data_IF_189678703052
#
_entry.id   IF_189678703052
#
_cell.length_a   1.000
_cell.length_b   1.000
_cell.length_c   1.000
_cell.angle_alpha   90.00
_cell.angle_beta   90.00
_cell.angle_gamma   90.00
#
_symmetry.space_group_name_H-M   'P 1'
#
loop_
_entity.id
_entity.type
_entity.pdbx_description
1 polymer ?
#
# COMPACT_ATOMS: atom_id res chain seq x y z
N UNK A 1 -30.07 -6.23 15.59
CA UNK A 1 -29.17 -5.49 15.78
C UNK A 1 -27.85 -5.71 14.91
N UNK A 2 -27.82 -4.84 14.29
CA UNK A 2 -26.22 -5.12 13.48
C UNK A 2 -24.84 -4.56 13.98
N UNK A 3 -24.60 -5.54 14.97
CA UNK A 3 -23.18 -5.27 15.36
C UNK A 3 -22.23 -4.65 14.26
N UNK A 4 -21.66 -3.59 14.12
CA UNK A 4 -20.82 -2.98 13.36
C UNK A 4 -19.58 -3.62 13.56
N UNK A 5 -18.81 -4.80 13.73
CA UNK A 5 -17.74 -4.81 14.46
C UNK A 5 -16.33 -4.38 13.12
N UNK A 6 -16.40 -2.85 13.35
CA UNK A 6 -15.13 -2.14 12.53
C UNK A 6 -13.84 -2.42 13.04
N UNK A 7 -13.14 -3.86 13.37
CA UNK A 7 -12.04 -4.48 13.03
C UNK A 7 -10.97 -3.54 12.27
N UNK A 8 -11.33 -2.33 12.49
CA UNK A 8 -10.14 -1.65 11.97
C UNK A 8 -8.29 -1.88 12.54
N UNK A 9 -8.27 -3.31 12.66
CA UNK A 9 -6.84 -4.09 12.63
C UNK A 9 -5.64 -3.38 11.46
N UNK A 10 -5.07 -3.11 12.20
CA UNK A 10 -3.32 -2.81 10.74
C UNK A 10 -3.84 -4.04 9.69
N UNK A 11 -4.16 -3.23 8.66
CA UNK A 11 -4.13 -4.49 7.28
C UNK A 11 -2.38 -4.73 7.51
N UNK A 12 -2.69 -6.35 6.66
CA UNK A 12 -1.58 -6.96 6.67
C UNK A 12 -0.63 -6.32 6.24
N UNK A 13 -1.03 -5.77 5.47
CA UNK A 13 0.02 -4.66 4.33
C UNK A 13 0.81 -3.78 5.06
N UNK A 14 0.30 -2.83 6.42
CA UNK A 14 1.03 -2.46 7.61
C UNK A 14 1.57 -2.92 8.22
N UNK A 15 1.28 -4.49 9.08
CA UNK A 15 2.06 -5.19 9.26
C UNK A 15 3.03 -5.42 8.73
N UNK A 16 3.21 -6.05 7.29
CA UNK A 16 4.43 -6.31 6.59
C UNK A 16 5.54 -4.91 6.12
N UNK A 17 4.90 -3.82 5.94
CA UNK A 17 5.89 -2.68 6.11
C UNK A 17 6.76 -2.49 7.34
N UNK A 18 5.63 -2.20 8.32
CA UNK A 18 6.39 -2.49 9.80
C UNK A 18 8.08 -3.62 9.31
N UNK A 19 7.02 -4.58 9.32
CA UNK A 19 8.54 -5.99 9.21
C UNK A 19 9.50 -5.30 8.55
N UNK A 20 9.48 -5.14 7.09
CA UNK A 20 10.08 -4.95 6.01
C UNK A 20 11.14 -3.83 7.02
N UNK A 21 10.63 -2.58 7.55
CA UNK A 21 11.29 -1.32 8.17
C UNK A 21 12.44 -1.90 9.57
N UNK A 22 11.57 -3.07 10.33
CA UNK A 22 12.78 -3.63 11.41
C UNK A 22 13.39 -4.33 10.80
N UNK A 23 13.47 -5.27 9.96
CA UNK A 23 14.52 -6.36 9.15
C UNK A 23 15.67 -5.66 8.64
N UNK A 24 15.44 -4.11 8.07
CA UNK A 24 16.48 -3.32 7.38
C UNK A 24 17.11 -2.65 8.29
N UNK A 25 16.84 -2.03 9.88
CA UNK A 25 17.28 -1.78 11.01
C UNK A 25 17.99 -2.86 11.75
N UNK A 26 18.18 -3.73 11.68
CA UNK A 26 18.79 -5.29 12.34
C UNK A 26 19.69 -5.35 11.12
N UNK A 27 19.87 -4.67 9.96
CA UNK A 27 21.16 -4.63 9.39
C UNK A 27 20.98 -5.92 8.55
N UNK A 28 20.23 -6.51 8.44
CA UNK A 28 20.27 -8.49 7.88
C UNK A 28 20.09 -8.20 6.39
N UNK A 29 19.78 -6.52 6.12
CA UNK A 29 19.57 -6.45 4.32
C UNK A 29 20.35 -5.05 4.26
N UNK A 30 21.71 -5.15 2.95
CA UNK A 30 21.85 -3.74 2.61
C UNK A 30 20.83 -3.09 1.52
N UNK A 31 19.54 -3.62 1.68
CA UNK A 31 18.73 -3.03 0.63
C UNK A 31 18.26 -1.68 0.23
N UNK A 32 18.07 -1.21 -1.07
CA UNK A 32 17.92 0.60 -0.86
C UNK A 32 16.46 1.03 -0.24
N UNK A 33 16.49 1.62 0.56
CA UNK A 33 15.06 2.30 1.25
C UNK A 33 14.02 2.22 0.06
N UNK A 34 14.38 2.58 -1.19
CA UNK A 34 13.20 2.39 -2.48
C UNK A 34 12.29 1.22 -2.32
N UNK A 35 12.98 -0.04 -1.95
CA UNK A 35 12.11 -1.37 -2.10
C UNK A 35 11.71 -1.95 -0.52
N UNK A 36 12.21 -0.86 0.68
CA UNK A 36 11.59 -1.50 1.67
C UNK A 36 10.15 -1.02 1.36
N UNK A 37 10.41 0.63 0.71
CA UNK A 37 8.85 1.04 0.84
C UNK A 37 7.87 0.34 -0.40
N UNK A 38 8.73 -0.84 -1.16
CA UNK A 38 7.83 -1.20 -2.71
C UNK A 38 6.33 -1.52 -1.76
N UNK A 39 6.43 -2.37 -0.65
CA UNK A 39 4.63 -2.80 -0.37
C UNK A 39 3.98 -0.94 -0.79
N UNK A 40 4.31 -0.25 -0.02
CA UNK A 40 3.63 1.26 -0.36
C UNK A 40 3.86 1.85 -1.67
N UNK A 41 4.76 1.97 -2.35
CA UNK A 41 4.58 2.01 -3.62
C UNK A 41 3.83 1.00 -4.96
N UNK A 42 3.66 -0.35 -4.52
CA UNK A 42 3.20 -1.00 -5.13
C UNK A 42 1.43 -0.36 -4.98
N UNK A 43 1.09 0.14 -3.76
CA UNK A 43 0.10 0.32 -3.19
C UNK A 43 -0.47 1.74 -3.91
N UNK A 44 0.56 2.64 -3.93
CA UNK A 44 0.24 3.81 -4.70
C UNK A 44 -0.10 3.64 -6.13
N UNK A 45 0.67 2.96 -6.62
CA UNK A 45 0.94 2.85 -8.21
C UNK A 45 -0.61 2.21 -8.36
N UNK A 46 -0.96 1.09 -7.51
CA UNK A 46 -2.30 0.82 -8.26
C UNK A 46 -3.36 2.03 -7.62
N UNK A 47 -3.42 2.46 -6.85
CA UNK A 47 -4.20 4.24 -6.84
C UNK A 47 -4.25 4.95 -7.77
N UNK A 48 -3.00 5.32 -8.06
CA UNK A 48 -2.73 5.90 -9.17
C UNK A 48 -3.21 5.47 -10.69
N UNK A 49 -3.15 4.08 -11.08
CA UNK A 49 -3.83 3.60 -12.49
C UNK A 49 -5.17 3.57 -12.03
N UNK A 50 -6.02 3.11 -11.08
CA UNK A 50 -6.88 3.43 -11.02
C UNK A 50 -7.77 4.41 -11.38
N UNK A 51 -6.92 5.89 -11.11
CA UNK A 51 -7.63 7.38 -10.97
C UNK A 51 -7.18 7.48 -12.31
N UNK A 52 -6.15 7.32 -12.88
CA UNK A 52 -5.91 7.59 -14.38
C UNK A 52 -7.30 6.88 -15.32
N UNK A 53 -7.55 5.55 -14.87
CA UNK A 53 -8.60 5.12 -15.81
C UNK A 53 -9.81 5.29 -15.70
N UNK A 54 -10.22 6.15 -14.36
CA UNK A 54 -11.28 6.62 -14.11
C UNK A 54 -11.10 8.09 -14.83
N UNK A 55 -10.31 8.98 -14.76
CA UNK A 55 -10.28 9.93 -15.46
C UNK A 55 -10.70 9.79 -16.99
N UNK A 56 -9.95 8.90 -17.61
CA UNK A 56 -9.82 8.57 -18.89
C UNK A 56 -11.03 7.84 -19.31
N UNK A 57 -12.01 6.95 -18.22
CA UNK A 57 -13.12 6.67 -19.15
C UNK A 57 -14.53 8.06 -18.87
N UNK A 58 -14.22 8.91 -17.66
CA UNK A 58 -14.98 10.66 -18.11
C UNK A 58 -14.64 11.02 -19.00
N UNK A 59 -13.34 11.45 -19.50
CA UNK A 59 -13.02 12.05 -21.24
C UNK A 59 -13.87 11.76 -21.83
N UNK A 60 -13.69 10.37 -22.33
CA UNK A 60 -14.21 9.36 -23.47
C UNK A 60 -16.12 9.47 -23.27
N UNK A 61 -16.22 9.41 -21.97
CA UNK A 61 -17.77 9.53 -21.55
C UNK A 61 -18.65 11.17 -21.78
N UNK A 62 -17.60 12.20 -21.84
CA UNK A 62 -18.11 13.34 -21.67
C UNK A 62 -17.95 13.55 -23.32
#
# INVERSE_FOLDING_TARGET
>A
MKVNNNSNGIGFVGALTIAFVVLKLMKIIDWSWWWVLSPLWISTLVVIVVIAVVFLVIWLKK
#
